data_IF_653498839569
#
_entry.id   IF_653498839569
#
_cell.length_a   1.000
_cell.length_b   1.000
_cell.length_c   1.000
_cell.angle_alpha   90.00
_cell.angle_beta   90.00
_cell.angle_gamma   90.00
#
_symmetry.space_group_name_H-M   'P 1'
#
loop_
_entity.id
_entity.type
_entity.pdbx_description
1 polymer ?
#
# COMPACT_ATOMS: atom_id res chain seq x y z
N UNK A 1 20.64 7.22 14.37
CA UNK A 1 20.55 5.79 14.68
C UNK A 1 19.49 5.32 14.61
N UNK A 2 19.08 3.99 14.17
CA UNK A 2 17.92 2.96 14.18
C UNK A 2 17.57 2.54 15.56
N UNK A 3 16.69 2.29 16.04
CA UNK A 3 15.97 1.59 16.82
C UNK A 3 16.40 0.11 17.02
N UNK A 4 17.34 -0.63 16.32
CA UNK A 4 17.33 -1.62 16.19
C UNK A 4 18.96 -1.71 16.11
N UNK A 5 20.01 -0.85 15.88
CA UNK A 5 20.93 -0.59 15.54
C UNK A 5 21.80 -1.33 16.55
N UNK A 6 21.39 -1.21 17.79
CA UNK A 6 21.74 -1.59 19.39
C UNK A 6 21.08 -2.86 19.63
N UNK A 7 20.33 -3.44 18.91
CA UNK A 7 19.56 -4.88 19.28
C UNK A 7 20.57 -5.70 19.01
N UNK A 8 20.74 -6.92 19.87
CA UNK A 8 20.94 -8.34 19.19
C UNK A 8 20.30 -9.41 18.10
N UNK A 9 20.29 -10.22 17.25
CA UNK A 9 19.76 -10.81 16.36
C UNK A 9 18.87 -11.60 17.04
N UNK A 10 18.71 -12.18 18.18
CA UNK A 10 17.96 -12.44 18.81
C UNK A 10 16.64 -11.91 19.47
N UNK A 11 16.97 -10.40 19.92
CA UNK A 11 15.92 -9.33 20.17
C UNK A 11 15.44 -9.11 19.30
N UNK A 12 15.80 -8.56 18.01
CA UNK A 12 15.60 -8.19 16.91
C UNK A 12 14.07 -9.02 16.68
N UNK A 13 14.53 -10.67 15.90
CA UNK A 13 13.89 -11.91 16.20
C UNK A 13 12.47 -12.02 16.97
N UNK A 14 12.73 -11.62 18.63
CA UNK A 14 11.35 -11.44 19.20
C UNK A 14 10.58 -10.35 19.06
N UNK A 15 11.68 -8.77 18.99
CA UNK A 15 10.52 -7.94 18.47
C UNK A 15 10.00 -7.53 17.39
N UNK A 16 10.14 -8.36 16.35
CA UNK A 16 9.57 -8.56 15.25
C UNK A 16 8.32 -9.98 15.15
N UNK A 17 8.36 -10.84 15.82
CA UNK A 17 7.46 -11.76 16.28
C UNK A 17 6.06 -11.02 17.39
N UNK A 18 6.46 -9.95 18.05
CA UNK A 18 5.48 -9.01 18.84
C UNK A 18 4.88 -7.86 18.11
N UNK A 19 5.30 -7.64 16.99
CA UNK A 19 4.67 -6.58 16.20
C UNK A 19 3.41 -6.93 15.13
N UNK A 20 3.16 -8.22 15.45
CA UNK A 20 2.35 -8.60 14.55
C UNK A 20 2.00 -8.80 13.68
N UNK A 21 3.38 -8.37 12.33
CA UNK A 21 3.23 -8.59 11.02
C UNK A 21 3.73 -9.93 10.91
N UNK A 22 3.38 -10.56 9.86
CA UNK A 22 3.07 -11.82 9.29
C UNK A 22 4.46 -11.78 8.55
N UNK A 23 6.04 -11.93 9.50
CA UNK A 23 7.32 -12.38 8.79
C UNK A 23 7.23 -13.24 8.32
N UNK A 24 8.39 -13.89 7.62
CA UNK A 24 8.52 -15.56 7.32
C UNK A 24 9.12 -16.34 8.20
N UNK A 25 9.18 -17.16 8.18
CA UNK A 25 9.70 -17.74 9.15
C UNK A 25 10.95 -18.23 9.42
N UNK A 26 11.55 -18.04 7.92
CA UNK A 26 12.94 -18.87 7.71
C UNK A 26 13.96 -17.28 8.09
N UNK A 27 13.14 -16.22 7.77
CA UNK A 27 13.52 -14.94 8.07
C UNK A 27 13.62 -14.45 9.93
N UNK A 28 13.13 -14.86 10.51
CA UNK A 28 13.33 -15.37 11.98
C UNK A 28 14.39 -16.04 12.61
N UNK A 29 14.71 -17.28 12.17
CA UNK A 29 15.55 -18.12 11.87
C UNK A 29 17.50 -17.89 11.55
N UNK A 30 17.74 -17.66 12.90
CA UNK A 30 18.90 -17.05 13.30
C UNK A 30 20.46 -17.98 12.68
N UNK A 31 19.70 -19.32 12.74
CA UNK A 31 21.06 -20.22 12.23
C UNK A 31 20.51 -20.16 10.86
N UNK A 32 19.43 -20.14 10.02
CA UNK A 32 19.60 -20.14 8.72
C UNK A 32 20.15 -18.75 8.33
N UNK A 33 20.05 -17.52 9.30
CA UNK A 33 21.16 -16.35 8.84
C UNK A 33 22.44 -16.13 8.89
N UNK A 34 22.79 -17.37 9.77
CA UNK A 34 24.22 -17.11 9.90
C UNK A 34 24.66 -18.33 8.97
N UNK A 35 24.08 -19.33 8.75
CA UNK A 35 24.45 -20.29 7.50
C UNK A 35 25.28 -20.00 6.36
N UNK A 36 24.71 -18.63 6.17
CA UNK A 36 25.41 -17.90 4.46
C UNK A 36 24.78 -18.78 3.32
N UNK A 37 23.73 -19.95 3.69
CA UNK A 37 22.93 -20.27 2.67
C UNK A 37 22.45 -19.10 1.66
N UNK A 38 22.11 -19.31 0.03
CA UNK A 38 21.52 -18.67 -1.07
C UNK A 38 20.00 -18.51 -0.94
N UNK A 39 19.06 -17.29 -0.37
CA UNK A 39 18.17 -17.57 -0.90
C UNK A 39 17.21 -18.07 -1.89
N UNK A 40 16.45 -19.19 -1.35
CA UNK A 40 15.63 -19.97 -2.52
C UNK A 40 14.85 -19.28 -3.29
N UNK A 41 14.29 -19.99 -4.32
CA UNK A 41 13.01 -18.43 -5.13
C UNK A 41 12.00 -19.16 -4.14
N UNK A 42 11.20 -19.58 -3.31
CA UNK A 42 10.53 -20.01 -2.60
C UNK A 42 10.43 -19.06 -1.16
N UNK A 43 11.67 -18.79 -0.85
CA UNK A 43 11.76 -17.93 0.15
C UNK A 43 11.89 -16.45 -0.42
N UNK A 44 12.29 -16.07 -1.64
CA UNK A 44 12.04 -14.89 -1.93
C UNK A 44 10.91 -14.45 -2.61
N UNK A 45 9.71 -15.27 -2.89
CA UNK A 45 8.70 -15.34 -3.53
C UNK A 45 7.76 -15.00 -2.01
N UNK A 46 8.33 -15.67 -0.93
CA UNK A 46 7.59 -15.28 0.87
C UNK A 46 7.81 -13.92 0.89
N UNK A 47 9.48 -13.49 0.86
CA UNK A 47 9.64 -12.54 0.87
C UNK A 47 8.87 -10.61 0.54
N UNK A 48 8.77 -11.36 -0.86
CA UNK A 48 8.14 -10.29 -1.50
C UNK A 48 6.44 -9.85 -1.31
N UNK A 49 6.27 -10.66 -1.04
CA UNK A 49 4.70 -10.89 -0.70
C UNK A 49 4.56 -10.13 0.93
N UNK A 50 5.33 -10.73 1.35
CA UNK A 50 5.35 -10.14 3.18
C UNK A 50 5.91 -8.34 2.51
N UNK A 51 7.37 -7.93 1.87
CA UNK A 51 7.18 -6.77 1.72
C UNK A 51 6.20 -6.12 0.90
N UNK A 52 5.63 -6.16 0.30
CA UNK A 52 4.70 -5.45 -0.51
C UNK A 52 3.46 -5.19 -0.06
N UNK A 53 3.42 -5.88 1.18
CA UNK A 53 1.98 -6.02 2.03
C UNK A 53 2.86 -4.68 3.05
N UNK A 54 3.44 -4.56 3.79
CA UNK A 54 4.38 -3.18 4.40
C UNK A 54 4.19 -2.29 2.98
N UNK A 55 4.57 -2.09 1.57
CA UNK A 55 4.67 -0.94 1.00
C UNK A 55 3.52 -0.57 0.06
N UNK A 56 2.67 -1.58 0.21
CA UNK A 56 1.14 -1.05 -0.02
C UNK A 56 0.59 -0.17 1.34
N UNK A 57 0.58 -0.78 2.41
CA UNK A 57 0.21 0.18 3.23
C UNK A 57 0.95 1.49 4.11
N UNK A 58 2.53 1.72 3.62
CA UNK A 58 2.97 2.34 3.08
C UNK A 58 2.84 3.74 2.25
N UNK A 59 2.12 3.29 0.97
CA UNK A 59 1.38 3.87 -0.28
C UNK A 59 0.61 4.85 0.57
N UNK A 60 -0.59 3.74 0.96
CA UNK A 60 -1.48 4.36 1.37
C UNK A 60 -1.58 5.19 2.86
N UNK A 61 -0.83 4.88 3.98
CA UNK A 61 -0.46 6.01 5.07
C UNK A 61 -0.15 7.54 3.84
N UNK A 62 0.52 7.33 3.30
CA UNK A 62 1.46 8.91 2.46
C UNK A 62 0.51 9.28 1.96
N UNK A 63 -0.47 8.46 1.19
CA UNK A 63 -1.49 9.16 0.05
C UNK A 63 -2.33 9.78 1.25
N UNK A 64 -3.10 9.15 2.63
CA UNK A 64 -3.98 9.57 3.46
C UNK A 64 -2.84 11.28 4.44
N UNK A 65 -1.91 11.06 4.39
CA UNK A 65 -1.19 12.56 5.04
C UNK A 65 -0.86 13.50 3.84
N UNK A 66 -1.15 13.31 2.15
CA UNK A 66 -1.12 14.03 1.65
C UNK A 66 -2.83 14.52 1.16
N UNK A 67 -3.74 14.18 1.41
CA UNK A 67 -4.84 14.18 1.51
C UNK A 67 -5.26 14.79 2.61
N UNK A 68 -5.20 14.71 3.79
CA UNK A 68 -4.57 15.78 4.94
C UNK A 68 -4.26 16.92 4.74
N UNK A 69 -2.89 17.45 3.81
CA UNK A 69 -2.34 18.39 3.40
C UNK A 69 -3.09 19.31 2.80
N UNK A 70 -3.59 18.54 1.69
CA UNK A 70 -4.72 19.37 0.56
C UNK A 70 -5.93 19.29 0.91
N UNK A 71 -6.60 18.55 1.47
CA UNK A 71 -7.68 18.66 2.22
C UNK A 71 -8.62 19.08 3.53
N UNK A 72 -7.20 18.56 4.42
CA UNK A 72 -7.65 18.93 5.87
C UNK A 72 -8.47 17.53 6.07
N UNK A 73 -8.98 17.50 7.20
CA UNK A 73 -9.94 16.77 7.98
C UNK A 73 -11.29 16.52 8.16
N UNK A 74 -12.16 15.76 7.97
CA UNK A 74 -13.64 16.01 8.26
C UNK A 74 -13.79 16.37 9.42
N UNK A 75 -15.62 16.88 9.67
CA UNK A 75 -16.01 17.17 11.05
C UNK A 75 -15.52 16.66 11.95
N UNK A 76 -16.19 15.47 11.97
CA UNK A 76 -15.46 14.55 12.63
C UNK A 76 -13.98 13.63 12.82
N UNK A 77 -12.98 14.31 12.53
CA UNK A 77 -11.15 14.27 12.01
C UNK A 77 -10.90 13.00 11.57
N UNK A 78 -11.85 12.40 10.77
CA UNK A 78 -11.83 11.61 9.63
C UNK A 78 -11.26 11.81 8.34
N UNK A 79 -10.20 10.94 7.75
CA UNK A 79 -9.36 11.51 6.66
C UNK A 79 -10.35 11.59 5.55
N UNK A 80 -10.25 12.81 4.98
CA UNK A 80 -11.18 12.90 3.63
C UNK A 80 -10.55 12.97 2.15
N UNK A 81 -11.05 13.01 1.47
CA UNK A 81 -10.85 13.40 -0.50
C UNK A 81 -12.00 13.95 -0.55
N UNK A 82 -11.25 15.47 -1.49
CA UNK A 82 -12.78 16.15 -1.66
C UNK A 82 -12.21 16.42 -3.38
N UNK A 83 -13.57 16.01 -3.92
CA UNK A 83 -13.28 16.94 -5.70
C UNK A 83 -14.83 17.56 -5.96
N UNK A 84 -14.67 19.04 -6.49
CA UNK A 84 -15.80 19.75 -6.56
C UNK A 84 -16.62 20.03 -5.36
N UNK A 85 -17.65 19.49 -5.60
CA UNK A 85 -18.85 19.48 -4.15
C UNK A 85 -19.17 18.23 -3.46
N UNK A 86 -18.04 16.99 -3.75
CA UNK A 86 -18.17 16.11 -3.17
C UNK A 86 -17.37 15.41 -2.43
N UNK A 87 -17.20 15.21 -0.96
CA UNK A 87 -16.59 15.26 -0.42
C UNK A 87 -16.83 13.35 0.15
N UNK A 88 -15.44 12.68 0.42
CA UNK A 88 -15.79 11.03 0.21
C UNK A 88 -14.93 10.78 1.50
N UNK A 89 -15.11 10.23 2.84
CA UNK A 89 -14.13 9.75 3.69
C UNK A 89 -13.70 8.43 2.70
N UNK A 90 -12.72 8.50 3.74
CA UNK A 90 -10.92 7.53 3.20
C UNK A 90 -10.77 6.94 3.98
N UNK A 91 -10.11 5.66 3.81
CA UNK A 91 -9.60 5.35 4.54
C UNK A 91 -8.01 4.37 4.69
N UNK A 92 -7.21 4.00 5.14
CA UNK A 92 -6.07 3.21 5.13
C UNK A 92 -6.58 1.70 4.30
N UNK A 93 -7.69 0.75 4.46
CA UNK A 93 -8.16 -0.17 4.13
C UNK A 93 -8.36 -0.01 2.71
N UNK A 94 -9.75 1.26 2.50
CA UNK A 94 -10.30 1.65 1.34
C UNK A 94 -9.15 1.68 0.11
N UNK A 95 -7.99 2.50 0.70
CA UNK A 95 -6.72 2.69 -0.37
C UNK A 95 -5.92 1.35 -0.63
N UNK A 96 -5.80 0.72 0.49
CA UNK A 96 -5.14 -0.65 0.10
C UNK A 96 -5.72 -1.52 -0.99
N UNK A 97 -7.43 -2.22 -0.56
CA UNK A 97 -7.90 -2.52 -1.89
C UNK A 97 -8.39 -2.48 -3.15
N UNK A 98 -7.97 -0.47 -3.09
CA UNK A 98 -8.17 0.03 -4.28
C UNK A 98 -6.76 -0.57 -4.94
N UNK A 99 -6.11 -0.64 -4.46
CA UNK A 99 -4.18 -0.91 -4.93
C UNK A 99 -4.35 -2.52 -5.26
N UNK A 100 -4.85 -2.96 -4.55
CA UNK A 100 -4.69 -4.80 -4.71
C UNK A 100 -5.71 -5.12 -5.95
N UNK A 101 -6.27 -4.16 -6.41
CA UNK A 101 -7.08 -4.28 -7.34
C UNK A 101 -7.10 -3.98 -8.32
N UNK A 102 -6.45 -2.48 -8.86
CA UNK A 102 -6.33 -1.61 -9.45
C UNK A 102 -5.10 -1.55 -9.85
N UNK A 103 -3.88 -2.42 -9.25
CA UNK A 103 -2.00 -2.36 -9.60
C UNK A 103 -2.08 -3.57 -9.47
N UNK A 104 -2.30 -4.28 -8.30
CA UNK A 104 -1.63 -5.75 -8.46
C UNK A 104 -2.19 -6.73 -8.76
N UNK A 105 -3.69 -7.02 -8.68
CA UNK A 105 -4.18 -8.00 -9.46
C UNK A 105 -3.54 -7.87 -10.88
N UNK A 106 -3.57 -6.95 -11.95
CA UNK A 106 -3.04 -6.61 -13.09
C UNK A 106 -1.64 -6.77 -13.10
N UNK A 107 -0.95 -6.60 -12.36
CA UNK A 107 0.85 -7.12 -12.38
C UNK A 107 0.80 -8.81 -11.97
N UNK A 108 -0.31 -8.85 -11.24
CA UNK A 108 -0.08 -11.17 -10.85
C UNK A 108 -1.03 -11.25 -12.21
N UNK A 109 -1.72 -11.21 -12.61
CA UNK A 109 -2.02 -11.35 -13.76
C UNK A 109 -0.78 -11.16 -15.21
N UNK A 110 -0.56 -10.48 -15.63
CA UNK A 110 0.77 -10.45 -16.39
C UNK A 110 1.66 -11.68 -16.43
N UNK A 111 2.47 -11.35 -15.18
CA UNK A 111 3.25 -12.58 -14.60
C UNK A 111 3.72 -13.24 -13.72
N UNK A 112 2.79 -14.22 -14.32
CA UNK A 112 1.93 -15.22 -12.80
C UNK A 112 3.53 -15.92 -12.46
N UNK A 113 4.65 -16.16 -12.95
CA UNK A 113 5.02 -16.64 -12.70
C UNK A 113 6.42 -16.47 -11.45
N UNK A 114 6.21 -14.34 -11.73
CA UNK A 114 7.04 -13.85 -10.69
C UNK A 114 6.27 -13.36 -9.28
N UNK A 115 4.79 -14.00 -9.58
CA UNK A 115 4.04 -13.38 -8.47
C UNK A 115 4.45 -11.96 -7.74
N UNK A 116 4.33 -11.97 -6.68
CA UNK A 116 4.56 -10.85 -5.62
C UNK A 116 6.03 -10.31 -5.83
N UNK A 117 6.74 -10.83 -6.56
CA UNK A 117 8.46 -9.88 -6.99
C UNK A 117 8.13 -9.02 -8.21
N UNK A 118 6.62 -9.33 -8.79
CA UNK A 118 6.92 -8.23 -9.36
C UNK A 118 6.40 -6.83 -9.05
N UNK A 119 5.18 -7.40 -8.28
CA UNK A 119 4.64 -6.23 -7.00
C UNK A 119 5.48 -5.37 -6.63
N UNK A 120 6.59 -5.97 -6.09
CA UNK A 120 7.03 -5.48 -5.23
C UNK A 120 8.24 -4.94 -5.49
N UNK A 121 8.77 -4.89 -6.77
CA UNK A 121 9.71 -4.18 -7.57
C UNK A 121 8.87 -2.75 -7.95
N UNK A 122 7.58 -3.01 -8.70
CA UNK A 122 6.90 -1.67 -8.92
C UNK A 122 6.88 -0.99 -7.91
N UNK A 123 6.41 -1.08 -6.44
CA UNK A 123 6.15 -0.22 -5.17
C UNK A 123 7.55 0.47 -5.01
N UNK A 124 9.03 -0.57 -5.42
CA UNK A 124 9.73 -0.20 -4.96
C UNK A 124 10.57 1.18 -5.98
N UNK A 125 10.53 0.81 -7.25
CA UNK A 125 10.40 2.01 -8.57
C UNK A 125 9.56 3.28 -8.26
N UNK A 126 8.24 2.79 -7.96
CA UNK A 126 7.75 4.22 -7.65
C UNK A 126 7.92 4.99 -6.41
N UNK A 127 8.70 4.21 -5.15
CA UNK A 127 9.04 5.23 -4.37
C UNK A 127 10.75 5.51 -4.59
N UNK A 128 11.53 5.14 -5.52
CA UNK A 128 12.29 5.36 -5.81
C UNK A 128 12.54 6.60 -6.94
N UNK A 129 11.33 6.61 -7.62
CA UNK A 129 10.81 7.58 -8.37
C UNK A 129 10.40 9.12 -8.01
N UNK A 130 9.83 8.78 -6.95
CA UNK A 130 9.11 10.05 -6.08
C UNK A 130 10.36 10.70 -5.27
N UNK A 131 11.55 9.67 -4.63
CA UNK A 131 12.37 10.28 -4.03
C UNK A 131 13.35 11.18 -5.17
N UNK A 132 13.53 10.64 -6.20
CA UNK A 132 14.99 10.94 -7.07
C UNK A 132 14.42 11.91 -8.02
N UNK A 133 12.98 12.21 -8.32
CA UNK A 133 12.63 13.01 -9.69
C UNK A 133 10.87 14.08 -8.66
N UNK A 134 11.12 13.11 -7.84
CA UNK A 134 9.84 13.82 -7.18
C UNK A 134 8.26 13.30 -8.08
N UNK A 135 8.43 12.53 -8.62
CA UNK A 135 7.11 11.38 -9.10
C UNK A 135 6.04 11.49 -8.48
N UNK A 136 4.47 11.98 -8.78
CA UNK A 136 3.36 11.94 -8.27
C UNK A 136 2.68 10.74 -8.75
N UNK A 137 3.17 9.88 -9.49
CA UNK A 137 2.46 9.30 -10.48
C UNK A 137 1.76 8.29 -9.16
N UNK A 138 1.77 7.71 -8.23
CA UNK A 138 1.03 7.08 -7.55
C UNK A 138 -0.01 7.60 -6.94
N UNK A 139 0.14 8.98 -6.25
CA UNK A 139 -0.59 10.14 -5.97
C UNK A 139 -1.62 9.79 -7.16
N UNK A 140 -1.48 10.97 -8.55
CA UNK A 140 -2.00 11.11 -9.52
C UNK A 140 -3.41 10.06 -9.68
N UNK A 141 -2.50 8.56 -9.63
CA UNK A 141 -3.60 7.15 -10.19
C UNK A 141 -4.38 7.43 -9.28
N UNK A 142 -4.21 7.31 -7.84
CA UNK A 142 -5.26 7.06 -6.68
C UNK A 142 -6.07 7.92 -6.90
N UNK A 143 -6.02 9.83 -7.06
CA UNK A 143 -6.69 10.45 -7.12
C UNK A 143 -7.35 10.34 -8.20
N UNK A 144 -7.49 9.85 -9.47
CA UNK A 144 -7.87 9.48 -10.88
C UNK A 144 -9.38 8.57 -10.20
N UNK A 145 -8.56 7.43 -10.05
CA UNK A 145 -9.81 6.39 -9.18
C UNK A 145 -10.85 7.36 -8.43
N UNK A 146 -10.43 8.07 -7.72
CA UNK A 146 -11.82 8.36 -6.89
C UNK A 146 -11.93 9.64 -7.21
N UNK A 147 -11.72 10.83 -8.23
CA UNK A 147 -12.16 11.44 -9.05
C UNK A 147 -13.74 10.89 -9.81
N UNK A 148 -12.57 9.93 -10.50
CA UNK A 148 -14.18 8.84 -11.27
C UNK A 148 -15.39 8.00 -10.58
N UNK A 149 -14.91 8.29 -9.63
CA UNK A 149 -16.01 7.54 -8.08
C UNK A 149 -16.99 8.90 -8.03
N UNK A 150 -16.38 10.00 -7.48
CA UNK A 150 -17.11 11.12 -7.59
C UNK A 150 -18.09 11.56 -8.28
N UNK A 151 -17.31 11.63 -9.86
CA UNK A 151 -18.29 12.07 -11.03
C UNK A 151 -19.53 11.47 -11.26
N UNK A 152 -19.34 9.70 -11.03
CA UNK A 152 -20.54 8.90 -10.74
C UNK A 152 -21.62 9.10 -9.96
N UNK A 153 -21.11 10.10 -8.54
CA UNK A 153 -21.88 10.50 -7.71
C UNK A 153 -22.60 11.55 -8.04
N UNK A 154 -21.54 12.19 -8.86
CA UNK A 154 -22.30 13.72 -9.14
C UNK A 154 -24.03 13.40 -9.84
N UNK A 155 -23.24 12.27 -11.43
CA UNK A 155 -24.05 12.41 -12.18
C UNK A 155 -25.54 11.36 -11.96
N UNK A 156 -25.00 10.82 -10.74
CA UNK A 156 -26.54 9.90 -10.16
C UNK A 156 -27.30 10.91 -9.22
N UNK A 157 -26.35 12.06 -8.72
CA UNK A 157 -27.57 12.92 -7.71
C UNK A 157 -28.19 13.73 -8.72
N UNK A 158 -27.81 14.04 -9.52
CA UNK A 158 -28.66 14.77 -11.37
C UNK A 158 -29.44 13.97 -11.82
N UNK A 159 -29.32 12.61 -11.58
CA UNK A 159 -30.90 11.69 -12.51
C UNK A 159 -31.61 11.42 -10.45
N UNK A 160 -33.03 12.05 -10.81
CA UNK A 160 -33.63 11.26 -9.55
C UNK A 160 -33.85 9.98 -10.38
N UNK A 161 -34.35 9.39 -9.41
CA UNK A 161 -34.82 7.92 -9.66
C UNK A 161 -36.55 7.96 -10.33
N UNK A 162 -36.52 7.65 -11.75
CA UNK A 162 -37.63 7.89 -12.49
C UNK A 162 -38.05 6.25 -11.96
N UNK A 163 -39.22 6.47 -11.33
CA UNK A 163 -39.79 4.82 -10.96
C UNK A 163 -39.32 4.89 -9.49
N UNK A 164 -39.69 5.28 -8.47
CA UNK A 164 -40.76 4.84 -7.81
C UNK A 164 -42.92 5.38 -7.55
N UNK A 165 -43.16 4.24 -8.15
CA UNK A 165 -44.59 4.15 -8.96
C UNK A 165 -45.37 2.46 -8.03
#
# INVERSE_FOLDING_TARGET
MSKFDDMTPEQITEHLKGTGVSVPEWMLNINRMKSGDKVTRAELLEFAECLTEQLRAQVALLYLIDCKKRFGVGPNRQEIFMHENVCMEISRDVIETLLKFQVEAPLLEERPADRYITVMQFYQMDERKRELDGSTWMRDFIDSVFIDGAKVMIESAVKPAKNLH
#
